data_IF_810174745668
#
_entry.id   IF_810174745668
#
_cell.length_a   1.000
_cell.length_b   1.000
_cell.length_c   1.000
_cell.angle_alpha   90.00
_cell.angle_beta   90.00
_cell.angle_gamma   90.00
#
_symmetry.space_group_name_H-M   'P 1'
#
loop_
_entity.id
_entity.type
_entity.pdbx_description
1 polymer ?
#
# COMPACT_ATOMS: atom_id res chain seq x y z
N UNK A 1 -7.79 -9.25 -11.07
CA UNK A 1 -8.44 -10.55 -10.80
C UNK A 1 -8.06 -10.66 -8.85
N UNK A 2 -9.08 -11.47 -8.28
CA UNK A 2 -9.19 -11.52 -7.22
C UNK A 2 -8.95 -12.76 -6.53
N UNK A 3 -7.91 -13.10 -5.73
CA UNK A 3 -7.52 -14.33 -5.06
C UNK A 3 -8.74 -14.36 -4.05
N UNK A 4 -9.30 -15.25 -3.59
CA UNK A 4 -9.89 -16.48 -2.92
C UNK A 4 -9.91 -15.93 -1.43
N UNK A 5 -10.33 -15.97 -0.41
CA UNK A 5 -9.93 -15.52 1.11
C UNK A 5 -9.20 -16.81 1.85
N UNK A 6 -9.58 -17.62 1.08
CA UNK A 6 -8.72 -19.49 1.49
C UNK A 6 -7.03 -18.81 1.39
N UNK A 7 -6.88 -18.40 -0.11
CA UNK A 7 -5.53 -18.56 -0.46
C UNK A 7 -5.16 -17.02 0.27
N UNK A 8 -6.15 -16.09 0.58
CA UNK A 8 -5.68 -14.97 0.44
C UNK A 8 -4.78 -15.03 2.12
N UNK A 9 -5.73 -15.64 2.85
CA UNK A 9 -5.61 -16.10 4.57
C UNK A 9 -3.98 -16.84 4.82
N UNK A 10 -3.75 -17.99 3.57
CA UNK A 10 -2.31 -18.78 3.45
C UNK A 10 -1.01 -17.97 3.11
N UNK A 11 -1.41 -16.70 2.53
CA UNK A 11 -0.21 -15.56 2.38
C UNK A 11 0.14 -15.32 3.73
N UNK A 12 1.49 -14.76 3.88
CA UNK A 12 1.96 -14.11 4.97
C UNK A 12 1.73 -13.01 5.18
N UNK A 13 1.80 -11.64 6.57
CA UNK A 13 1.54 -10.82 5.88
C UNK A 13 2.49 -10.10 5.19
N UNK A 14 3.70 -9.70 4.79
CA UNK A 14 4.75 -9.33 4.54
C UNK A 14 4.27 -9.79 2.94
N UNK A 15 3.89 -11.02 2.76
CA UNK A 15 3.21 -11.31 0.92
C UNK A 15 2.76 -10.13 0.50
N UNK A 16 1.44 -10.48 1.58
CA UNK A 16 0.38 -9.36 1.06
C UNK A 16 0.58 -8.11 0.94
N UNK A 17 1.71 -7.68 1.90
CA UNK A 17 1.90 -5.99 1.65
C UNK A 17 3.22 -6.24 0.38
N UNK A 18 3.47 -7.44 -0.08
CA UNK A 18 4.75 -7.20 -1.27
C UNK A 18 3.56 -7.04 -2.71
N UNK A 19 2.26 -7.84 -2.93
CA UNK A 19 1.83 -7.89 -3.26
C UNK A 19 0.64 -6.41 -3.26
N UNK A 20 0.74 -6.16 -2.71
CA UNK A 20 -0.14 -4.51 -2.63
C UNK A 20 0.70 -3.44 -2.70
N UNK A 21 2.44 -3.60 -2.60
CA UNK A 21 3.19 -3.01 -2.98
C UNK A 21 3.25 -2.30 -4.57
N UNK A 22 3.22 -3.75 -5.83
CA UNK A 22 2.87 -3.60 -6.87
C UNK A 22 1.58 -3.02 -7.35
N UNK A 23 0.47 -3.49 -6.63
CA UNK A 23 -0.51 -3.07 -7.17
C UNK A 23 -1.00 -1.73 -6.52
N UNK A 24 -0.75 -0.83 -5.82
CA UNK A 24 -0.62 0.56 -5.10
C UNK A 24 0.19 1.46 -5.79
N UNK A 25 1.41 0.89 -6.21
CA UNK A 25 1.99 1.34 -7.48
C UNK A 25 1.37 1.52 -9.06
N UNK A 26 1.02 0.83 -9.54
CA UNK A 26 0.23 0.50 -10.73
C UNK A 26 -0.99 1.35 -10.86
N UNK A 27 -1.42 0.91 -9.50
CA UNK A 27 -3.09 2.18 -9.29
C UNK A 27 -2.57 4.00 -9.16
N UNK A 28 -1.64 4.19 -9.15
CA UNK A 28 -0.81 5.49 -9.22
C UNK A 28 -0.39 5.87 -10.58
N UNK A 29 0.31 5.09 -11.27
CA UNK A 29 0.71 5.17 -12.23
C UNK A 29 0.23 4.84 -13.81
N UNK A 30 -1.41 4.50 -13.54
CA UNK A 30 -2.18 4.73 -14.15
C UNK A 30 -3.10 5.95 -14.46
N UNK A 31 -2.79 6.60 -12.57
CA UNK A 31 -4.32 7.49 -12.64
C UNK A 31 -2.47 8.66 -13.15
N UNK A 32 -2.06 8.81 -12.64
CA UNK A 32 -1.17 9.87 -13.48
C UNK A 32 -1.55 9.73 -15.26
N UNK A 33 -1.34 8.94 -15.31
CA UNK A 33 -1.45 9.12 -17.54
C UNK A 33 -2.88 9.44 -17.13
N UNK A 34 -3.55 8.80 -16.78
CA UNK A 34 -4.98 9.64 -17.70
C UNK A 34 -5.14 10.73 -17.09
N UNK A 35 -4.47 11.46 -15.96
CA UNK A 35 -4.69 12.54 -15.55
C UNK A 35 -3.51 13.92 -16.18
N UNK A 36 -2.89 13.31 -17.26
CA UNK A 36 -2.42 14.34 -18.19
C UNK A 36 -0.67 14.40 -17.91
N UNK A 37 -0.16 13.66 -17.25
CA UNK A 37 1.23 13.90 -16.79
C UNK A 37 2.08 12.45 -18.49
N UNK A 38 2.97 13.02 -18.86
CA UNK A 38 3.23 12.64 -20.27
C UNK A 38 4.50 12.36 -20.48
N UNK A 39 5.27 12.97 -19.31
CA UNK A 39 6.67 12.33 -19.96
C UNK A 39 7.09 11.08 -18.85
N UNK A 40 8.38 10.28 -18.94
CA UNK A 40 8.43 9.75 -18.01
C UNK A 40 9.29 9.97 -17.10
N UNK A 41 10.18 11.04 -16.91
CA UNK A 41 10.50 11.76 -16.30
C UNK A 41 9.27 12.49 -15.12
N UNK A 42 8.52 13.50 -15.08
CA UNK A 42 7.01 13.69 -14.87
C UNK A 42 6.80 12.21 -14.12
N UNK A 43 6.36 11.26 -14.99
CA UNK A 43 5.31 9.83 -14.09
C UNK A 43 6.46 9.86 -13.04
N UNK A 44 7.63 9.43 -13.04
CA UNK A 44 8.54 8.64 -12.24
C UNK A 44 8.25 9.86 -10.83
N UNK A 45 9.05 10.63 -11.09
CA UNK A 45 8.57 11.80 -9.89
C UNK A 45 7.31 11.97 -8.81
N UNK A 46 6.59 11.74 -9.76
CA UNK A 46 5.45 12.00 -9.25
C UNK A 46 4.30 10.67 -8.56
N UNK A 47 5.33 9.39 -9.04
CA UNK A 47 4.65 7.97 -8.83
C UNK A 47 5.73 8.23 -7.43
N UNK A 48 6.86 8.74 -7.20
CA UNK A 48 7.86 8.35 -6.23
C UNK A 48 7.08 9.04 -5.21
N UNK A 49 6.67 10.70 -5.41
CA UNK A 49 5.74 11.30 -4.01
C UNK A 49 4.47 10.69 -3.65
N UNK A 50 3.66 9.76 -4.38
CA UNK A 50 2.65 9.03 -3.92
C UNK A 50 2.48 7.77 -3.40
N UNK A 51 3.68 7.61 -3.82
CA UNK A 51 4.13 6.12 -2.80
C UNK A 51 5.26 5.94 -1.78
N UNK A 52 5.93 7.01 -1.53
CA UNK A 52 6.65 7.09 -0.55
C UNK A 52 5.94 6.79 1.17
N UNK A 53 6.44 6.10 2.39
CA UNK A 53 6.15 5.68 3.21
C UNK A 53 5.25 7.02 4.46
N UNK A 54 5.69 8.08 4.14
CA UNK A 54 4.89 9.24 4.57
C UNK A 54 3.51 9.50 3.79
N UNK A 55 3.83 9.54 2.44
CA UNK A 55 2.51 9.66 1.48
C UNK A 55 1.20 9.11 1.94
N UNK A 56 2.04 7.59 1.97
CA UNK A 56 1.20 6.16 1.93
C UNK A 56 0.51 6.54 3.36
N UNK A 57 0.94 6.74 4.74
CA UNK A 57 0.64 7.09 6.07
C UNK A 57 -0.43 7.97 5.79
N UNK A 58 0.19 9.55 5.48
CA UNK A 58 -1.09 10.33 5.85
C UNK A 58 -2.41 9.94 4.68
N UNK A 59 -2.38 9.02 3.51
CA UNK A 59 -3.50 8.81 2.98
C UNK A 59 -4.35 7.56 3.62
N UNK A 60 -3.54 6.45 4.30
CA UNK A 60 -4.16 5.95 5.43
C UNK A 60 -5.15 6.46 6.46
N UNK A 61 -4.66 7.62 7.17
CA UNK A 61 -5.23 8.25 7.89
C UNK A 61 -6.88 8.63 7.43
N UNK A 62 -6.88 9.14 6.37
CA UNK A 62 -7.83 9.63 5.75
C UNK A 62 -8.91 8.36 4.94
N UNK A 63 -8.29 7.06 4.79
CA UNK A 63 -8.61 5.93 4.34
C UNK A 63 -9.93 4.79 5.46
N UNK A 64 -8.76 5.21 6.48
CA UNK A 64 -8.87 4.01 7.97
C UNK A 64 -10.50 4.26 8.07
N UNK A 65 -11.37 5.52 8.00
CA UNK A 65 -12.84 5.24 8.97
C UNK A 65 -13.88 5.01 7.87
N UNK A 66 -13.43 4.49 6.44
CA UNK A 66 -13.95 4.14 5.55
C UNK A 66 -13.84 2.73 5.20
N UNK A 67 -12.76 1.62 5.83
CA UNK A 67 -13.15 0.54 5.97
C UNK A 67 -13.92 -0.17 6.75
N UNK A 68 -14.69 -1.40 6.34
CA UNK A 68 -14.84 -2.40 7.08
C UNK A 68 -14.06 -3.01 7.59
N UNK A 69 -14.67 -4.01 8.70
CA UNK A 69 -14.11 -4.97 9.74
C UNK A 69 -12.99 -5.92 8.91
N UNK A 70 -13.58 -6.28 7.73
CA UNK A 70 -12.97 -7.39 6.79
C UNK A 70 -11.38 -6.50 6.40
N UNK A 71 -11.49 -5.57 5.76
CA UNK A 71 -10.64 -4.76 5.20
C UNK A 71 -9.68 -4.29 6.38
N UNK A 72 -9.96 -3.90 7.42
CA UNK A 72 -9.48 -3.48 8.75
C UNK A 72 -8.42 -4.62 8.77
N UNK A 73 -9.42 -5.68 9.07
CA UNK A 73 -8.11 -7.31 9.61
C UNK A 73 -6.99 -7.04 8.64
N UNK A 74 -7.03 -6.61 6.88
CA UNK A 74 -5.93 -7.14 6.11
C UNK A 74 -5.45 -6.11 6.38
N UNK A 75 -5.75 -4.86 6.60
CA UNK A 75 -4.81 -3.75 7.21
C UNK A 75 -3.76 -3.95 8.40
N UNK A 76 -4.47 -4.60 8.98
CA UNK A 76 -3.51 -4.74 10.53
C UNK A 76 -2.78 -5.73 10.34
N UNK A 77 -3.02 -6.50 9.50
CA UNK A 77 -2.12 -7.61 9.28
C UNK A 77 -0.59 -7.37 8.75
N UNK A 78 -0.76 -6.38 8.16
CA UNK A 78 0.69 -5.68 7.45
C UNK A 78 0.90 -4.48 8.45
N UNK A 79 0.17 -4.20 9.07
CA UNK A 79 0.37 -2.53 9.64
C UNK A 79 0.83 -3.57 11.15
N UNK A 80 0.93 -5.03 11.72
CA UNK A 80 1.66 -5.16 12.90
C UNK A 80 2.86 -6.87 12.33
N UNK A 81 3.02 -6.31 10.95
CA UNK A 81 4.21 -7.21 11.28
C UNK A 81 5.47 -6.80 11.33
N UNK A 82 6.41 -7.93 11.89
CA UNK A 82 7.53 -7.41 12.05
C UNK A 82 8.16 -7.09 10.95
N UNK A 83 9.08 -5.98 11.21
CA UNK A 83 9.78 -5.33 10.06
C UNK A 83 11.39 -5.02 10.49
N UNK A 84 12.71 -5.60 9.96
CA UNK A 84 13.57 -5.61 10.84
C UNK A 84 14.21 -4.03 10.60
N UNK A 85 13.86 -3.33 9.35
CA UNK A 85 14.77 -2.09 9.18
C UNK A 85 13.57 -1.48 8.62
N UNK A 86 13.64 0.46 9.19
CA UNK A 86 12.72 1.41 8.84
C UNK A 86 13.58 2.14 7.22
N UNK A 87 12.86 1.99 6.58
CA UNK A 87 13.66 3.35 5.36
C UNK A 87 13.92 4.53 5.92
N UNK A 88 14.83 4.85 5.33
CA UNK A 88 15.34 6.54 5.39
C UNK A 88 14.31 7.30 4.85
N UNK A 89 14.08 8.56 6.07
CA UNK A 89 13.11 9.80 5.43
C UNK A 89 11.70 9.30 5.96
N UNK A 90 11.15 7.61 7.11
CA UNK A 90 10.01 7.78 7.57
C UNK A 90 10.16 7.30 8.57
N UNK A 91 9.20 7.66 9.54
CA UNK A 91 9.25 7.01 11.15
C UNK A 91 8.66 5.57 10.83
N UNK A 92 8.96 4.77 12.26
CA UNK A 92 8.28 3.55 12.26
C UNK A 92 6.62 3.48 11.94
N UNK A 93 6.15 4.36 12.36
CA UNK A 93 4.46 4.86 12.61
C UNK A 93 4.56 4.78 11.43
N UNK A 94 4.82 5.31 10.27
CA UNK A 94 4.80 6.05 9.31
C UNK A 94 4.84 4.74 8.10
N UNK A 95 6.11 3.75 8.00
CA UNK A 95 6.28 2.77 7.57
C UNK A 95 5.21 1.73 8.17
N UNK A 96 5.08 1.44 9.45
CA UNK A 96 4.01 0.38 9.76
C UNK A 96 2.72 1.10 9.18
N UNK A 97 2.15 2.21 9.01
CA UNK A 97 0.51 2.03 8.33
C UNK A 97 0.96 2.05 6.81
N UNK A 98 2.15 2.42 6.03
CA UNK A 98 2.15 2.11 4.86
C UNK A 98 2.64 0.51 4.67
N UNK A 99 2.72 -0.09 5.16
CA UNK A 99 2.62 -2.13 5.52
C UNK A 99 1.25 -2.35 5.36
N UNK A 100 0.73 -1.95 5.86
CA UNK A 100 -0.59 -2.14 6.60
C UNK A 100 -1.57 -2.11 5.18
N UNK A 101 -1.39 -0.36 4.60
CA UNK A 101 -2.15 -0.08 3.63
C UNK A 101 -1.49 -0.95 2.07
N UNK A 102 -0.37 -1.65 2.08
CA UNK A 102 0.28 -2.58 0.95
C UNK A 102 -0.54 -4.00 1.09
N UNK A 103 -0.31 -4.38 2.72
CA UNK A 103 -1.40 -5.65 2.84
C UNK A 103 -2.78 -5.66 2.44
N UNK A 104 -3.46 -4.59 2.70
CA UNK A 104 -4.97 -4.21 2.19
C UNK A 104 -4.94 -4.34 0.77
N UNK A 105 -4.49 -3.26 0.32
CA UNK A 105 -4.33 -3.56 -0.98
C UNK A 105 -4.04 -5.18 -1.72
N UNK A 106 -3.08 -5.96 -1.27
CA UNK A 106 -2.40 -6.82 -2.09
C UNK A 106 -3.46 -8.08 -1.43
N UNK A 107 -5.15 -8.00 -0.29
CA UNK A 107 -5.84 -8.48 -0.78
C UNK A 107 -7.01 -8.16 -1.26
N UNK A 108 -7.37 -7.28 -1.56
CA UNK A 108 -8.14 -6.62 -2.32
C UNK A 108 -7.90 -6.96 -3.94
N UNK A 109 -6.87 -7.05 -4.24
CA UNK A 109 -6.42 -7.43 -5.76
C UNK A 109 -6.57 -9.53 -6.09
#
# INVERSE_FOLDING_TARGET
MNMEKRRIDAISNLGLAHIGDGVFELLCRGYLCEHGFKTVLDLHKKTVAMVNAPAQAEFVDKLLPLLNEEELSYYRRGKNAHVHAVPKGATPAQYAKATGLEALFGALY
#
